data_IF_219012165603
#
_entry.id   IF_219012165603
#
_cell.length_a   1.000
_cell.length_b   1.000
_cell.length_c   1.000
_cell.angle_alpha   90.00
_cell.angle_beta   90.00
_cell.angle_gamma   90.00
#
_symmetry.space_group_name_H-M   'P 1'
#
loop_
_entity.id
_entity.type
_entity.pdbx_description
1 polymer ?
#
# COMPACT_ATOMS: atom_id res chain seq x y z
N UNK A 1 -37.47 13.76 15.94
CA UNK A 1 -37.23 13.27 14.88
C UNK A 1 -37.77 11.68 14.08
N UNK A 2 -37.81 12.05 13.12
CA UNK A 2 -38.68 10.63 12.25
C UNK A 2 -37.36 9.96 12.40
N UNK A 3 -37.94 7.89 12.06
CA UNK A 3 -36.67 7.36 12.14
C UNK A 3 -35.94 7.26 11.05
N UNK A 4 -37.04 7.45 9.24
CA UNK A 4 -36.48 7.25 8.27
C UNK A 4 -35.66 8.81 7.98
N UNK A 5 -35.87 9.82 8.47
CA UNK A 5 -34.34 11.25 8.99
C UNK A 5 -33.21 10.73 8.99
N UNK A 6 -33.61 9.59 10.39
CA UNK A 6 -32.27 9.16 11.34
C UNK A 6 -31.21 8.36 10.17
N UNK A 7 -32.32 7.90 9.73
CA UNK A 7 -31.31 6.20 9.04
C UNK A 7 -30.65 7.44 7.50
N UNK A 8 -31.44 7.92 7.12
CA UNK A 8 -31.16 8.54 5.95
C UNK A 8 -29.55 9.75 6.45
N UNK A 9 -29.37 10.47 7.51
CA UNK A 9 -28.52 11.34 7.90
C UNK A 9 -27.67 10.40 8.53
N UNK A 10 -27.60 9.25 9.20
CA UNK A 10 -26.74 8.36 9.69
C UNK A 10 -25.96 7.56 8.51
N UNK A 11 -26.73 7.17 7.95
CA UNK A 11 -25.91 6.52 6.39
C UNK A 11 -25.30 7.84 5.60
N UNK A 12 -25.32 8.82 5.34
CA UNK A 12 -24.97 9.61 4.85
C UNK A 12 -23.45 10.05 5.64
N UNK A 13 -23.64 10.28 6.74
CA UNK A 13 -22.60 10.19 7.97
C UNK A 13 -21.67 9.62 7.98
N UNK A 14 -22.08 8.26 7.81
CA UNK A 14 -21.11 7.47 7.89
C UNK A 14 -20.55 6.85 6.67
N UNK A 15 -21.41 7.34 5.14
CA UNK A 15 -20.62 7.34 4.35
C UNK A 15 -19.67 8.25 3.54
N UNK A 16 -19.70 9.41 3.85
CA UNK A 16 -18.88 10.71 3.77
C UNK A 16 -17.96 10.48 4.96
N UNK A 17 -18.19 9.66 5.81
CA UNK A 17 -16.36 9.60 6.97
C UNK A 17 -15.53 9.13 5.90
N UNK A 18 -16.12 7.71 5.48
CA UNK A 18 -15.12 6.66 4.80
C UNK A 18 -14.83 6.77 3.57
N UNK A 19 -15.49 7.82 3.07
CA UNK A 19 -14.76 8.52 1.15
C UNK A 19 -13.43 8.58 1.20
N UNK A 20 -12.18 9.12 2.26
CA UNK A 20 -10.90 9.01 2.35
C UNK A 20 -10.36 8.04 2.34
N UNK A 21 -10.86 7.21 2.71
CA UNK A 21 -10.18 5.71 3.04
C UNK A 21 -10.84 4.59 1.54
N UNK A 22 -11.30 5.17 0.78
CA UNK A 22 -11.53 4.68 -0.65
C UNK A 22 -9.96 4.63 -1.49
N UNK A 23 -9.12 5.56 -0.88
CA UNK A 23 -7.89 5.32 -1.53
C UNK A 23 -6.71 4.67 -1.32
N UNK A 24 -7.74 3.21 -0.62
CA UNK A 24 -7.47 1.70 -0.14
C UNK A 24 -6.49 0.94 -0.89
N UNK A 25 -6.74 1.67 -2.29
CA UNK A 25 -6.07 0.37 -3.25
C UNK A 25 -4.72 1.10 -4.45
N UNK A 26 -3.93 2.26 -3.30
CA UNK A 26 -2.49 2.92 -3.85
C UNK A 26 -2.86 4.19 -4.23
N UNK A 27 -2.04 5.02 -4.27
CA UNK A 27 -1.43 6.40 -4.85
C UNK A 27 -2.24 6.40 -5.66
N UNK A 28 -2.93 7.62 -6.15
CA UNK A 28 -3.03 8.10 -7.21
C UNK A 28 -1.98 8.67 -8.22
N UNK A 29 -1.56 8.31 -9.51
CA UNK A 29 -0.50 8.84 -10.43
C UNK A 29 -1.04 9.34 -11.60
N UNK A 30 -0.16 10.06 -12.13
CA UNK A 30 -0.67 10.57 -13.49
C UNK A 30 -0.89 9.44 -14.96
N UNK A 31 -1.46 9.60 -15.66
CA UNK A 31 -1.66 8.35 -16.42
C UNK A 31 -0.98 8.62 -17.29
N UNK A 32 0.44 9.22 -17.38
CA UNK A 32 1.41 9.42 -18.24
C UNK A 32 2.71 9.42 -17.41
N UNK A 33 2.37 8.87 -16.31
CA UNK A 33 3.95 8.61 -15.43
C UNK A 33 4.43 7.54 -16.01
N UNK A 34 5.77 7.58 -16.06
CA UNK A 34 6.31 6.52 -16.79
C UNK A 34 6.81 5.31 -15.73
N UNK A 35 7.12 3.80 -15.73
CA UNK A 35 7.80 3.11 -15.32
C UNK A 35 8.96 2.95 -14.92
N UNK A 36 9.41 3.91 -13.61
CA UNK A 36 10.51 3.90 -13.16
C UNK A 36 11.18 2.28 -12.57
N UNK A 37 12.57 2.20 -12.47
CA UNK A 37 13.01 1.13 -11.47
C UNK A 37 13.70 1.81 -10.00
N UNK A 38 13.55 1.75 -9.09
CA UNK A 38 14.53 2.02 -7.95
C UNK A 38 15.71 1.51 -8.32
N UNK A 39 16.66 1.82 -7.77
CA UNK A 39 18.43 1.62 -7.52
C UNK A 39 18.45 0.87 -6.98
N UNK A 40 19.20 -0.81 -7.24
CA UNK A 40 19.30 -1.86 -6.41
C UNK A 40 20.26 -1.21 -5.25
N UNK A 41 21.28 -0.10 -5.37
CA UNK A 41 21.45 0.09 -4.02
C UNK A 41 20.89 0.29 -2.85
N UNK A 42 19.81 1.67 -2.99
CA UNK A 42 18.53 1.95 -2.38
C UNK A 42 18.09 0.56 -2.12
N UNK A 43 17.41 -0.24 -2.52
CA UNK A 43 16.96 -1.45 -2.37
C UNK A 43 17.57 -2.22 -1.44
N UNK A 44 18.87 -2.35 -1.52
CA UNK A 44 19.73 -3.11 -0.73
C UNK A 44 19.57 -2.73 1.09
N UNK A 45 20.04 -0.96 1.09
CA UNK A 45 20.65 -0.16 2.23
C UNK A 45 19.25 -0.37 2.71
N UNK A 46 17.97 -0.27 2.31
CA UNK A 46 16.47 -0.46 3.20
C UNK A 46 16.34 -1.82 3.35
N UNK A 47 16.15 -2.38 2.62
CA UNK A 47 16.22 -4.25 3.31
C UNK A 47 17.73 -4.78 4.22
N UNK A 48 18.74 -3.92 4.26
CA UNK A 48 19.54 -4.51 5.15
C UNK A 48 19.65 -3.45 6.56
N UNK A 49 18.51 -2.43 6.62
CA UNK A 49 17.83 -1.50 7.73
C UNK A 49 17.25 -2.98 8.60
N UNK A 50 16.08 -3.26 8.00
CA UNK A 50 15.10 -4.17 8.47
C UNK A 50 15.57 -5.59 8.53
N UNK A 51 16.43 -5.89 7.78
CA UNK A 51 17.11 -7.08 7.93
C UNK A 51 17.71 -6.98 9.36
N UNK A 52 18.42 -6.23 10.00
CA UNK A 52 19.59 -5.96 10.60
C UNK A 52 18.50 -5.82 12.26
N UNK A 53 17.59 -4.68 11.89
CA UNK A 53 16.51 -4.74 12.96
C UNK A 53 16.15 -5.89 13.30
N UNK A 54 15.90 -6.81 12.29
CA UNK A 54 14.93 -7.93 12.97
C UNK A 54 15.87 -9.14 13.68
N UNK A 55 16.95 -9.12 12.81
CA UNK A 55 18.30 -10.26 13.68
C UNK A 55 18.74 -9.39 14.92
N UNK A 56 19.00 -8.17 15.78
CA UNK A 56 19.25 -7.68 16.70
C UNK A 56 18.25 -7.55 17.88
N UNK A 57 16.98 -8.26 17.50
CA UNK A 57 15.80 -8.15 18.37
C UNK A 57 15.49 -9.99 18.52
N UNK A 58 16.54 -10.85 17.82
CA UNK A 58 16.64 -12.31 17.93
C UNK A 58 15.76 -13.01 16.83
N UNK A 59 15.42 -12.45 15.95
CA UNK A 59 14.64 -13.55 14.39
C UNK A 59 16.04 -14.17 14.30
N UNK A 60 15.94 -15.56 14.09
CA UNK A 60 16.69 -16.59 13.70
C UNK A 60 16.52 -16.49 12.23
N UNK A 61 15.68 -16.04 11.63
CA UNK A 61 15.12 -16.30 10.24
C UNK A 61 14.49 -15.12 10.07
N UNK A 62 15.14 -13.91 8.57
CA UNK A 62 14.18 -13.03 8.39
C UNK A 62 14.52 -12.89 7.04
N UNK A 63 13.65 -12.53 6.30
CA UNK A 63 13.31 -12.22 4.78
C UNK A 63 13.06 -11.04 4.13
N UNK A 64 12.36 -10.18 3.50
CA UNK A 64 12.23 -8.38 3.46
C UNK A 64 12.31 -8.89 1.87
N UNK A 65 10.70 -8.46 1.52
CA UNK A 65 10.47 -8.24 0.39
C UNK A 65 10.34 -6.43 -0.06
N UNK A 66 10.60 -5.70 -1.34
CA UNK A 66 10.56 -4.56 -1.39
C UNK A 66 10.02 -4.29 -2.83
N UNK A 67 8.27 -4.13 -2.97
CA UNK A 67 7.83 -4.10 -4.38
C UNK A 67 7.17 -2.60 -4.43
N UNK A 68 7.89 -1.94 -6.11
CA UNK A 68 7.00 -1.10 -6.69
C UNK A 68 6.15 -1.17 -7.32
N UNK A 69 4.75 -1.37 -7.72
CA UNK A 69 3.91 -1.84 -8.54
C UNK A 69 3.00 -0.36 -9.11
N UNK A 70 2.86 -0.11 -10.19
CA UNK A 70 2.33 0.64 -11.21
C UNK A 70 0.93 -0.24 -11.37
N UNK A 71 -0.18 0.15 -11.59
CA UNK A 71 -1.27 -0.51 -11.84
C UNK A 71 -2.15 0.67 -12.48
N UNK A 72 -2.61 0.39 -13.92
CA UNK A 72 -2.93 0.96 -14.66
C UNK A 72 -4.16 0.27 -15.40
N UNK A 73 -5.64 1.17 -14.67
CA UNK A 73 -7.10 0.43 -15.54
C UNK A 73 -7.44 1.68 -16.42
N UNK A 74 -8.05 0.84 -17.81
CA UNK A 74 -8.67 1.25 -18.56
C UNK A 74 -10.05 1.09 -18.79
N UNK A 75 -11.10 1.90 -18.62
CA UNK A 75 -12.56 1.88 -18.94
C UNK A 75 -12.96 2.15 -19.65
N UNK A 76 -13.15 1.18 -20.61
CA UNK A 76 -14.18 1.39 -21.97
C UNK A 76 -16.18 1.57 -21.76
N UNK A 77 -16.59 2.14 -22.81
CA UNK A 77 -18.20 1.72 -22.90
C UNK A 77 -18.43 2.07 -24.15
N UNK A 78 -19.09 0.78 -24.91
CA UNK A 78 -19.39 0.82 -26.66
C UNK A 78 -17.86 1.30 -27.09
N UNK A 79 -17.76 2.09 -27.83
CA UNK A 79 -16.80 2.51 -28.73
C UNK A 79 -15.81 3.72 -28.41
N UNK A 80 -16.56 4.12 -26.55
CA UNK A 80 -15.66 5.19 -26.03
C UNK A 80 -14.52 4.77 -24.86
N UNK A 81 -13.42 5.16 -24.44
CA UNK A 81 -13.16 5.26 -23.53
C UNK A 81 -13.35 6.29 -22.39
N UNK A 82 -13.75 5.76 -20.93
CA UNK A 82 -14.57 6.09 -20.24
C UNK A 82 -13.69 7.00 -19.00
N UNK A 83 -12.38 6.14 -18.77
CA UNK A 83 -11.40 6.29 -17.80
C UNK A 83 -10.36 5.89 -17.92
N UNK A 84 -9.16 6.54 -17.97
CA UNK A 84 -7.77 5.86 -17.59
C UNK A 84 -7.34 6.26 -16.25
N UNK A 85 -6.98 5.61 -15.27
CA UNK A 85 -6.56 5.84 -13.98
C UNK A 85 -5.05 4.78 -13.98
N UNK A 86 -4.11 5.51 -13.12
CA UNK A 86 -3.07 4.80 -12.76
C UNK A 86 -2.96 4.67 -11.23
N UNK A 87 -2.71 3.89 -10.43
CA UNK A 87 -1.92 3.97 -9.28
C UNK A 87 -0.89 3.38 -8.84
N UNK A 88 -0.15 4.04 -8.10
CA UNK A 88 1.22 2.86 -7.26
C UNK A 88 1.37 2.79 -6.24
N UNK A 89 1.87 1.34 -5.69
CA UNK A 89 1.85 1.26 -4.52
C UNK A 89 3.33 0.75 -4.56
N UNK A 90 4.03 1.46 -3.46
CA UNK A 90 5.43 1.01 -3.00
C UNK A 90 5.46 0.78 -1.58
N UNK A 91 6.35 -0.42 -1.46
CA UNK A 91 6.35 -0.71 -0.02
C UNK A 91 7.48 -2.07 0.54
N UNK A 92 7.30 -2.27 1.83
CA UNK A 92 8.08 -2.95 2.73
C UNK A 92 7.10 -4.27 3.02
N UNK A 93 7.85 -5.42 3.19
CA UNK A 93 7.12 -6.46 3.78
C UNK A 93 8.35 -7.12 4.12
N UNK A 94 8.37 -7.33 5.40
CA UNK A 94 9.10 -8.59 6.16
C UNK A 94 8.45 -9.62 6.98
N UNK A 95 9.07 -10.78 6.94
CA UNK A 95 8.82 -12.24 7.57
C UNK A 95 9.86 -12.45 8.17
N UNK A 96 10.17 -13.02 9.59
CA UNK A 96 10.59 -12.92 10.46
C UNK A 96 9.83 -14.52 11.10
N UNK A 97 11.17 -15.48 11.67
CA UNK A 97 11.09 -16.55 12.62
C UNK A 97 12.12 -15.74 14.09
N UNK A 98 11.21 -15.76 15.17
CA UNK A 98 11.91 -15.71 16.32
C UNK A 98 11.48 -16.37 17.77
N UNK A 99 11.99 -17.09 18.41
CA UNK A 99 11.52 -17.93 19.41
C UNK A 99 10.83 -19.48 18.49
N UNK A 100 10.89 -19.91 17.89
CA UNK A 100 10.07 -20.88 16.91
C UNK A 100 8.34 -20.39 16.28
N UNK A 101 8.45 -18.90 16.41
CA UNK A 101 6.86 -18.39 15.40
C UNK A 101 7.06 -17.69 14.52
N UNK A 102 6.22 -17.86 13.47
CA UNK A 102 6.26 -16.62 12.76
C UNK A 102 5.37 -15.35 12.80
N UNK A 103 6.43 -14.36 12.31
CA UNK A 103 5.82 -12.76 12.48
C UNK A 103 5.94 -12.22 11.02
N UNK A 104 5.00 -11.37 10.82
CA UNK A 104 5.03 -10.25 9.88
C UNK A 104 4.70 -8.88 10.20
N UNK A 105 5.73 -8.14 9.27
CA UNK A 105 5.22 -6.63 9.60
C UNK A 105 5.02 -6.07 7.77
N UNK A 106 4.24 -5.02 7.36
CA UNK A 106 4.66 -3.79 6.33
C UNK A 106 4.32 -2.89 6.40
N UNK A 107 5.39 -2.08 5.79
CA UNK A 107 5.08 -0.72 5.42
C UNK A 107 5.04 0.14 4.26
N UNK A 108 4.69 1.31 4.12
CA UNK A 108 4.97 2.30 3.01
C UNK A 108 5.85 3.21 2.96
N UNK A 109 6.35 3.96 4.21
CA UNK A 109 7.45 4.35 4.50
C UNK A 109 8.83 3.95 4.38
N UNK A 110 9.40 4.50 3.26
CA UNK A 110 10.59 4.01 2.76
C UNK A 110 11.90 4.47 2.89
N UNK A 111 12.12 4.94 4.41
CA UNK A 111 13.29 5.55 4.71
C UNK A 111 14.30 5.08 5.83
N UNK A 112 14.45 4.94 6.59
CA UNK A 112 15.81 4.35 7.18
C UNK A 112 15.60 4.28 8.81
N UNK A 113 14.20 4.87 9.01
CA UNK A 113 14.31 5.43 10.76
C UNK A 113 13.35 4.26 10.84
#
# INVERSE_FOLDING_TARGET
MKRRDFIYLGGMGLGAATLPDLAAFGKPVSPDAEYYTIDTAVKKKLADVALNAARSKGATYADVRIGRYLNQSLITRENRVQNITNTESYGMGIRVIANGCWGFAATDKMDND
#
